data_IF_351704598501
#
_entry.id   IF_351704598501
#
_cell.length_a   1.000
_cell.length_b   1.000
_cell.length_c   1.000
_cell.angle_alpha   90.00
_cell.angle_beta   90.00
_cell.angle_gamma   90.00
#
_symmetry.space_group_name_H-M   'P 1'
#
loop_
_entity.id
_entity.type
_entity.pdbx_description
1 polymer ?
#
# COMPACT_ATOMS: atom_id res chain seq x y z
N UNK A 1 20.43 -2.80 10.97
CA UNK A 1 20.74 -2.94 9.22
C UNK A 1 20.02 -3.91 9.00
N UNK A 2 18.60 -3.97 8.99
CA UNK A 2 17.86 -5.21 8.47
C UNK A 2 17.03 -4.79 6.83
N UNK A 3 18.02 -5.39 6.15
CA UNK A 3 17.31 -4.99 4.60
C UNK A 3 16.30 -6.61 4.93
N UNK A 4 15.29 -6.25 3.57
CA UNK A 4 14.20 -6.98 3.44
C UNK A 4 14.48 -6.85 1.65
N UNK A 5 14.85 -8.34 1.44
CA UNK A 5 14.41 -8.92 0.19
C UNK A 5 12.48 -9.38 -0.12
N UNK A 6 12.37 -9.10 -1.40
CA UNK A 6 11.29 -9.31 -2.04
C UNK A 6 11.91 -10.74 -3.11
N UNK A 7 11.45 -11.40 -2.69
CA UNK A 7 11.05 -12.62 -3.57
C UNK A 7 9.65 -12.94 -4.05
N UNK A 8 9.85 -13.07 -5.39
CA UNK A 8 8.57 -13.52 -6.08
C UNK A 8 9.29 -14.82 -7.05
N UNK A 9 8.81 -15.80 -6.80
CA UNK A 9 9.19 -17.45 -7.64
C UNK A 9 10.36 -17.46 -7.77
N UNK A 10 10.92 -17.49 -6.86
CA UNK A 10 12.51 -17.77 -6.26
C UNK A 10 13.43 -16.53 -6.82
N UNK A 11 12.95 -15.57 -7.70
CA UNK A 11 13.49 -14.38 -7.97
C UNK A 11 13.78 -13.12 -7.22
N UNK A 12 15.02 -12.85 -7.09
CA UNK A 12 15.13 -11.45 -6.01
C UNK A 12 13.91 -10.26 -6.82
N UNK A 13 12.93 -9.85 -6.58
CA UNK A 13 12.88 -8.65 -7.56
C UNK A 13 12.97 -7.48 -6.57
N UNK A 14 13.06 -7.31 -5.56
CA UNK A 14 13.80 -6.07 -4.81
C UNK A 14 14.47 -6.39 -3.74
N UNK A 15 15.33 -5.52 -3.22
CA UNK A 15 16.05 -5.38 -2.28
C UNK A 15 16.23 -4.08 -1.56
N UNK A 16 15.61 -3.96 -0.57
CA UNK A 16 16.17 -2.73 0.49
C UNK A 16 15.74 -3.04 1.99
N UNK A 17 15.49 -1.44 2.40
CA UNK A 17 15.21 -1.49 3.67
C UNK A 17 13.61 -1.14 3.67
N UNK A 18 12.79 -1.15 4.91
CA UNK A 18 11.38 -1.02 5.19
C UNK A 18 11.30 0.86 4.58
N UNK A 19 12.43 1.26 5.73
CA UNK A 19 11.67 2.95 4.87
C UNK A 19 12.13 3.38 3.13
N UNK A 20 13.10 2.99 2.58
CA UNK A 20 13.35 3.24 1.50
C UNK A 20 12.10 1.95 0.17
N UNK A 21 11.82 0.95 0.88
CA UNK A 21 10.27 0.43 0.06
C UNK A 21 8.97 1.59 0.18
N UNK A 22 8.70 1.89 1.69
CA UNK A 22 8.44 3.03 2.11
C UNK A 22 8.23 4.30 1.44
N UNK A 23 9.21 4.88 0.76
CA UNK A 23 9.57 5.98 0.31
C UNK A 23 8.98 5.75 -1.28
N UNK A 24 9.49 4.86 -2.15
CA UNK A 24 9.18 4.29 -3.33
C UNK A 24 7.82 3.56 -3.79
N UNK A 25 7.29 3.22 -2.47
CA UNK A 25 5.65 2.89 -2.98
C UNK A 25 4.84 3.14 -2.16
N UNK A 26 5.26 4.23 -1.21
CA UNK A 26 4.05 5.13 -0.26
C UNK A 26 3.62 4.48 0.96
N UNK A 27 3.85 5.15 1.76
CA UNK A 27 3.48 5.70 3.44
C UNK A 27 1.60 5.00 3.35
N UNK A 28 1.54 5.43 2.47
CA UNK A 28 -0.52 5.51 2.69
C UNK A 28 -1.62 4.83 1.88
N UNK A 29 -2.37 3.82 2.38
CA UNK A 29 -3.41 3.59 1.21
C UNK A 29 -5.00 3.90 1.91
N UNK A 30 -5.59 4.42 1.02
CA UNK A 30 -7.13 4.64 1.38
C UNK A 30 -7.82 3.11 0.67
N UNK A 31 -8.59 2.50 1.85
CA UNK A 31 -9.51 1.40 1.00
C UNK A 31 -10.69 2.00 1.48
N UNK A 32 -11.65 1.88 0.51
CA UNK A 32 -12.84 2.32 0.18
C UNK A 32 -13.64 1.24 -0.45
N UNK A 33 -14.64 0.71 -0.03
CA UNK A 33 -16.07 0.32 0.22
C UNK A 33 -16.89 0.50 -0.83
N UNK A 34 -17.05 -0.24 -1.97
CA UNK A 34 -17.62 0.02 -2.95
C UNK A 34 -18.84 -0.69 -3.14
N UNK A 35 -19.71 -1.23 -2.34
CA UNK A 35 -20.63 -2.04 -2.36
C UNK A 35 -19.82 -3.31 -1.62
N UNK A 36 -19.79 -4.78 -3.05
CA UNK A 36 -19.20 -5.40 -2.76
C UNK A 36 -18.19 -5.73 -3.11
N UNK A 37 -17.08 -4.77 -3.60
CA UNK A 37 -15.66 -4.40 -4.31
C UNK A 37 -15.06 -3.77 -2.84
N UNK A 38 -13.61 -3.85 -2.57
CA UNK A 38 -12.84 -2.86 -2.18
C UNK A 38 -12.30 -2.30 -3.32
N UNK A 39 -11.64 -0.96 -3.25
CA UNK A 39 -10.72 0.05 -3.89
C UNK A 39 -9.93 0.36 -2.97
N UNK A 40 -8.65 0.16 -3.53
CA UNK A 40 -7.61 0.14 -2.55
C UNK A 40 -6.87 1.61 -3.36
N UNK A 41 -6.64 2.62 -2.88
CA UNK A 41 -6.13 3.38 -3.64
C UNK A 41 -4.64 3.40 -2.70
N UNK A 42 -3.54 3.50 -3.45
CA UNK A 42 -1.97 3.76 -2.83
C UNK A 42 -1.50 5.19 -2.72
N UNK A 43 -1.11 5.77 -2.00
CA UNK A 43 -0.37 6.97 -1.87
C UNK A 43 0.86 7.11 -1.37
N UNK A 44 1.98 8.22 -1.92
CA UNK A 44 3.11 8.47 -1.35
C UNK A 44 3.31 8.89 0.03
N UNK A 45 2.35 9.40 0.54
CA UNK A 45 2.14 9.84 1.98
C UNK A 45 1.12 9.61 2.96
N UNK A 46 0.88 9.35 3.87
CA UNK A 46 -0.11 8.71 4.98
C UNK A 46 -0.85 10.07 5.07
N UNK A 47 -0.56 11.04 4.58
CA UNK A 47 -1.11 12.48 4.98
C UNK A 47 -1.80 12.76 2.97
N UNK A 48 -1.40 12.22 2.14
CA UNK A 48 -1.58 12.35 0.81
C UNK A 48 -2.96 11.20 1.06
N UNK A 49 -2.80 10.40 1.37
CA UNK A 49 -4.05 9.39 1.97
C UNK A 49 -5.18 9.74 2.81
N UNK A 50 -4.91 10.68 4.13
CA UNK A 50 -6.03 11.47 4.81
C UNK A 50 -6.30 12.45 3.71
N UNK A 51 -5.83 13.40 2.83
CA UNK A 51 -6.52 14.31 2.28
C UNK A 51 -7.01 13.81 1.16
N UNK A 52 -6.91 12.65 0.59
CA UNK A 52 -7.75 12.35 -0.60
C UNK A 52 -9.18 11.93 0.44
N UNK A 53 -9.17 11.18 1.75
CA UNK A 53 -10.05 10.56 2.49
C UNK A 53 -10.83 11.83 2.34
N UNK A 54 -10.29 13.04 2.92
CA UNK A 54 -11.05 13.99 3.43
C UNK A 54 -11.43 14.94 2.23
N UNK A 55 -11.29 14.55 1.15
CA UNK A 55 -11.77 15.21 0.03
C UNK A 55 -12.76 14.72 -0.62
N UNK A 56 -13.34 13.32 -0.16
CA UNK A 56 -14.09 12.50 -0.14
C UNK A 56 -15.57 12.96 0.09
N UNK A 57 -16.72 13.24 -0.53
CA UNK A 57 -17.84 13.74 0.02
C UNK A 57 -18.55 12.47 0.68
N UNK A 58 -18.20 11.22 0.45
CA UNK A 58 -19.08 9.94 1.47
C UNK A 58 -17.74 9.43 1.92
N UNK A 59 -17.75 9.75 2.78
CA UNK A 59 -16.44 8.70 3.76
C UNK A 59 -17.37 7.26 4.56
N UNK A 60 -18.31 6.94 4.13
CA UNK A 60 -18.72 5.82 4.56
C UNK A 60 -18.14 4.61 3.89
N UNK A 61 -17.35 3.35 4.72
CA UNK A 61 -16.75 2.60 4.35
C UNK A 61 -15.37 2.45 4.11
N UNK A 62 -15.17 4.06 4.10
CA UNK A 62 -13.45 4.17 3.63
C UNK A 62 -13.26 4.41 4.84
N UNK A 63 -11.71 3.75 4.44
CA UNK A 63 -10.37 3.53 5.80
C UNK A 63 -8.86 4.01 5.23
N UNK A 64 -8.35 5.20 6.17
CA UNK A 64 -6.85 5.70 5.66
C UNK A 64 -6.21 4.47 6.49
N UNK A 65 -4.83 3.89 5.98
CA UNK A 65 -3.92 3.05 6.90
C UNK A 65 -2.73 2.97 6.24
N UNK A 66 -1.64 3.09 7.37
CA UNK A 66 -0.42 3.04 6.44
C UNK A 66 -0.27 1.74 5.99
N UNK A 67 0.66 1.87 4.57
CA UNK A 67 1.06 0.98 3.97
C UNK A 67 2.12 -0.08 4.66
N UNK A 68 1.80 -1.31 4.33
CA UNK A 68 3.14 -2.23 5.17
C UNK A 68 3.75 -2.91 4.06
N UNK A 69 4.55 -3.76 4.49
CA UNK A 69 5.01 -4.78 3.69
C UNK A 69 4.42 -5.35 2.60
N UNK A 70 3.41 -6.62 3.21
CA UNK A 70 2.76 -6.80 2.43
C UNK A 70 1.75 -5.91 1.41
N UNK A 71 1.66 -5.08 1.37
CA UNK A 71 0.73 -4.31 0.69
C UNK A 71 1.73 -3.66 -0.43
N UNK A 72 3.34 -3.21 -0.02
CA UNK A 72 4.14 -3.20 -0.99
C UNK A 72 4.43 -4.21 -1.93
N UNK A 73 4.54 -5.57 -1.01
CA UNK A 73 4.87 -6.30 -2.31
C UNK A 73 3.59 -7.31 -2.61
N UNK A 74 2.16 -6.86 -2.64
CA UNK A 74 0.81 -7.08 -3.22
C UNK A 74 1.14 -5.89 -4.56
N UNK A 75 1.43 -4.82 -4.42
CA UNK A 75 1.63 -3.91 -5.89
C UNK A 75 3.25 -4.03 -6.50
N UNK A 76 3.75 -4.81 -5.89
CA UNK A 76 5.45 -5.17 -6.76
C UNK A 76 4.65 -6.49 -7.69
N UNK A 77 4.18 -7.22 -7.14
CA UNK A 77 4.39 -8.99 -7.53
C UNK A 77 3.08 -8.65 -8.31
N UNK A 78 1.78 -7.98 -8.03
CA UNK A 78 0.20 -7.76 -8.85
C UNK A 78 -0.37 -8.81 -8.50
N UNK A 79 0.05 -9.81 -7.21
CA UNK A 79 -0.37 -10.70 -6.13
C UNK A 79 -1.14 -10.83 -5.20
N UNK A 80 -2.32 -10.68 -4.38
CA UNK A 80 -2.62 -10.84 -3.35
C UNK A 80 -1.96 -12.00 -2.34
N UNK A 81 -1.15 -12.33 -1.19
CA UNK A 81 -1.23 -13.46 -0.60
C UNK A 81 -2.52 -13.70 -0.37
N UNK A 82 -2.43 -14.86 -0.49
CA UNK A 82 -3.45 -15.94 -0.42
C UNK A 82 -3.08 -16.44 0.61
#
# INVERSE_FOLDING_TARGET
CDRIGILDQGQLIELGTLDEFRQRHGEGIVMTQRGDRWDYSFFPTLEAANAHLDQQPDKTGMMTRPSNLEDIFVELTGRNLD
#
